data_IF_532260832326
#
_entry.id   IF_532260832326
#
_cell.length_a   1.000
_cell.length_b   1.000
_cell.length_c   1.000
_cell.angle_alpha   90.00
_cell.angle_beta   90.00
_cell.angle_gamma   90.00
#
_symmetry.space_group_name_H-M   'P 1'
#
loop_
_entity.id
_entity.type
_entity.pdbx_description
1 polymer ?
#
# COMPACT_ATOMS: atom_id res chain seq x y z
N UNK A 1 -26.82 11.12 25.70
CA UNK A 1 -25.57 11.71 24.66
C UNK A 1 -24.60 11.11 24.23
N UNK A 2 -24.17 11.17 22.71
CA UNK A 2 -23.53 10.31 22.25
C UNK A 2 -21.91 11.00 22.89
N UNK A 3 -20.94 10.17 23.51
CA UNK A 3 -19.90 10.02 23.37
C UNK A 3 -18.58 10.08 22.34
N UNK A 4 -18.34 11.04 22.12
CA UNK A 4 -17.55 11.35 20.86
C UNK A 4 -16.41 10.39 20.82
N UNK A 5 -16.69 9.24 19.54
CA UNK A 5 -15.66 8.57 19.32
C UNK A 5 -14.26 9.50 18.78
N UNK A 6 -13.58 8.77 20.00
CA UNK A 6 -11.99 9.07 19.62
C UNK A 6 -11.25 7.99 18.69
N UNK A 7 -10.37 8.68 17.95
CA UNK A 7 -9.62 7.71 16.55
C UNK A 7 -8.98 6.87 17.69
N UNK A 8 -8.89 5.88 17.51
CA UNK A 8 -7.73 4.56 17.73
C UNK A 8 -6.37 4.66 17.78
N UNK A 9 -5.56 5.12 18.02
CA UNK A 9 -4.12 5.06 17.13
C UNK A 9 -3.89 3.84 17.13
N UNK A 10 -4.00 3.37 16.38
CA UNK A 10 -3.28 2.12 15.60
C UNK A 10 -2.15 2.53 14.87
N UNK A 11 -0.76 2.17 15.34
CA UNK A 11 0.08 1.95 15.14
C UNK A 11 0.47 0.90 14.20
N UNK A 12 1.41 1.23 13.01
CA UNK A 12 1.73 0.07 12.31
C UNK A 12 2.23 -0.65 13.24
N UNK A 13 2.64 -2.17 13.49
CA UNK A 13 3.93 -2.77 14.24
C UNK A 13 5.33 -2.26 14.06
N UNK A 14 5.76 -2.38 15.41
CA UNK A 14 7.08 -1.66 15.30
C UNK A 14 8.06 -2.74 14.08
N UNK A 15 7.61 -3.19 13.96
CA UNK A 15 8.72 -4.77 13.39
C UNK A 15 8.59 -4.49 11.97
N UNK A 16 7.92 -3.75 11.18
CA UNK A 16 7.68 -3.66 9.99
C UNK A 16 8.35 -2.73 8.80
N UNK A 17 9.85 -3.09 9.32
CA UNK A 17 10.66 -2.34 8.73
C UNK A 17 11.74 -2.78 7.93
N UNK A 18 12.31 -1.50 7.21
CA UNK A 18 13.39 -2.32 6.25
C UNK A 18 14.18 -2.62 6.64
N UNK A 19 15.22 -2.64 7.26
CA UNK A 19 16.02 -2.86 8.60
C UNK A 19 16.23 -4.25 8.65
N UNK A 20 14.46 -4.72 9.34
CA UNK A 20 14.27 -5.98 9.58
C UNK A 20 14.54 -7.24 8.25
N UNK A 21 14.52 -6.88 7.26
CA UNK A 21 14.07 -7.52 6.00
C UNK A 21 15.33 -8.29 5.22
N UNK A 22 15.37 -9.90 5.41
CA UNK A 22 17.27 -10.09 5.31
C UNK A 22 17.33 -10.31 3.97
N UNK A 23 18.25 -10.17 3.20
CA UNK A 23 18.56 -10.82 1.87
C UNK A 23 17.83 -10.51 0.75
N UNK A 24 17.86 -8.66 0.80
CA UNK A 24 16.91 -7.90 -0.25
C UNK A 24 17.77 -8.51 -1.62
N UNK A 25 17.15 -8.48 -2.64
CA UNK A 25 17.77 -8.35 -4.09
C UNK A 25 17.93 -7.04 -3.95
N UNK A 26 19.38 -7.10 -4.64
CA UNK A 26 20.28 -5.87 -4.79
C UNK A 26 19.65 -4.23 -5.65
N UNK A 27 19.29 -3.86 -5.23
CA UNK A 27 18.45 -2.40 -5.28
C UNK A 27 17.21 -2.32 -4.56
N UNK A 28 16.75 -3.25 -4.45
CA UNK A 28 15.32 -3.18 -3.94
C UNK A 28 14.72 -2.22 -3.12
N UNK A 29 15.75 -2.37 -1.84
CA UNK A 29 15.13 -1.36 -0.64
C UNK A 29 15.79 -0.36 -0.49
N UNK A 30 16.33 -0.25 -1.59
CA UNK A 30 16.72 1.66 -2.13
C UNK A 30 15.96 2.17 -3.19
N UNK A 31 15.11 1.48 -3.80
CA UNK A 31 14.15 1.49 -4.75
C UNK A 31 12.61 2.27 -4.00
N UNK A 32 12.70 1.27 -2.93
CA UNK A 32 11.28 1.25 -1.94
C UNK A 32 11.74 2.49 -0.73
N UNK A 33 12.58 2.41 -0.56
CA UNK A 33 13.57 3.84 0.37
C UNK A 33 13.24 5.06 -0.52
N UNK A 34 13.92 5.41 -1.63
CA UNK A 34 12.98 6.80 -2.71
C UNK A 34 11.80 6.82 -3.15
N UNK A 35 10.69 5.46 -3.41
CA UNK A 35 9.69 5.76 -3.18
C UNK A 35 8.81 6.08 -2.06
N UNK A 36 9.72 5.62 -0.98
CA UNK A 36 9.25 6.20 0.38
C UNK A 36 8.69 7.29 0.80
N UNK A 37 10.54 8.11 0.05
CA UNK A 37 10.34 9.39 0.54
C UNK A 37 9.78 10.49 -0.55
N UNK A 38 9.11 9.69 -2.04
CA UNK A 38 8.07 10.48 -2.88
C UNK A 38 9.71 11.08 -3.77
N UNK A 39 10.98 10.48 -3.67
CA UNK A 39 11.89 10.90 -4.27
C UNK A 39 11.36 10.04 -5.76
N UNK A 40 10.57 9.27 -5.98
CA UNK A 40 10.22 8.54 -7.04
C UNK A 40 8.59 8.67 -7.34
N UNK A 41 7.79 9.06 -8.61
CA UNK A 41 6.51 9.49 -8.29
C UNK A 41 6.27 8.17 -9.39
N UNK A 42 6.73 7.20 -9.31
CA UNK A 42 6.34 5.67 -10.48
C UNK A 42 5.54 4.47 -9.57
N UNK A 43 5.30 3.79 -10.28
CA UNK A 43 4.47 2.38 -9.85
C UNK A 43 5.67 1.41 -9.52
N UNK A 44 5.37 0.67 -8.47
CA UNK A 44 6.32 -0.35 -8.22
C UNK A 44 5.49 -1.61 -7.65
N UNK A 45 5.64 -2.97 -9.25
CA UNK A 45 4.81 -4.12 -8.54
C UNK A 45 6.09 -4.96 -8.05
N UNK A 46 5.62 -5.68 -6.90
CA UNK A 46 6.52 -6.41 -6.07
C UNK A 46 5.70 -7.75 -6.60
N UNK A 47 6.66 -8.90 -7.01
CA UNK A 47 6.26 -10.32 -7.28
C UNK A 47 7.12 -10.94 -7.06
N UNK A 48 6.86 -12.49 -6.25
CA UNK A 48 7.64 -13.30 -5.64
C UNK A 48 6.47 -14.20 -5.04
N UNK A 49 7.22 -15.82 -4.98
CA UNK A 49 6.24 -16.99 -4.11
C UNK A 49 5.78 -15.99 -2.69
N UNK A 50 4.84 -17.29 -2.38
CA UNK A 50 4.41 -16.83 -0.88
C UNK A 50 5.38 -17.13 -0.12
N UNK A 51 5.33 -16.15 1.07
CA UNK A 51 6.48 -16.02 2.46
C UNK A 51 7.34 -15.10 2.18
N UNK A 52 7.73 -14.87 0.86
CA UNK A 52 9.01 -13.94 0.99
C UNK A 52 8.46 -12.31 1.34
N UNK A 53 7.84 -12.21 2.21
CA UNK A 53 8.09 -10.98 2.59
C UNK A 53 7.33 -9.76 1.82
N UNK A 54 6.42 -10.15 0.84
CA UNK A 54 5.98 -9.11 0.00
C UNK A 54 5.19 -8.15 1.31
N UNK A 55 4.05 -8.40 2.02
CA UNK A 55 3.44 -8.12 3.00
C UNK A 55 4.28 -7.13 3.74
N UNK A 56 5.19 -7.39 4.01
CA UNK A 56 5.98 -7.00 4.95
C UNK A 56 6.98 -5.60 4.40
N UNK A 57 7.23 -5.83 3.20
CA UNK A 57 8.09 -4.89 2.47
C UNK A 57 6.87 -3.66 2.12
N UNK A 58 5.67 -4.21 1.75
CA UNK A 58 4.63 -3.07 1.72
C UNK A 58 4.36 -2.57 3.02
N UNK A 59 4.45 -3.15 4.16
CA UNK A 59 3.98 -2.17 5.26
C UNK A 59 5.27 -1.28 6.11
N UNK A 60 6.58 -1.83 5.73
CA UNK A 60 7.87 -1.30 5.97
C UNK A 60 7.53 0.02 4.84
N UNK A 61 6.81 0.10 3.23
CA UNK A 61 7.01 1.15 2.73
C UNK A 61 6.11 1.70 3.55
N UNK A 62 5.23 2.20 3.74
CA UNK A 62 4.20 2.88 4.39
C UNK A 62 4.81 3.45 6.02
N UNK A 63 5.33 2.64 6.74
CA UNK A 63 5.61 2.87 7.69
C UNK A 63 6.97 3.74 7.35
N UNK A 64 8.00 3.73 6.06
CA UNK A 64 8.54 4.76 5.63
C UNK A 64 8.22 5.57 5.08
N UNK A 65 7.11 5.91 4.31
CA UNK A 65 7.04 6.91 4.22
C UNK A 65 6.39 7.69 4.92
N UNK A 66 5.42 7.63 6.16
CA UNK A 66 4.85 7.98 7.06
C UNK A 66 5.88 8.72 7.66
N UNK A 67 7.74 7.95 8.41
CA UNK A 67 8.17 8.69 8.79
C UNK A 67 8.74 10.07 8.19
N UNK A 68 9.10 9.97 7.18
CA UNK A 68 9.10 11.40 5.55
C UNK A 68 8.02 12.27 5.60
N UNK A 69 6.58 12.14 6.65
CA UNK A 69 5.99 12.93 6.41
C UNK A 69 5.16 13.02 5.93
N UNK A 70 4.81 11.64 5.34
CA UNK A 70 3.38 11.76 4.04
C UNK A 70 2.30 11.00 4.95
N UNK A 71 1.13 10.35 3.96
CA UNK A 71 -0.04 10.22 4.37
C UNK A 71 -0.24 8.87 3.53
N UNK A 72 0.73 7.57 3.91
CA UNK A 72 0.79 6.55 3.29
C UNK A 72 -0.61 5.68 3.38
N UNK A 73 -1.09 4.54 2.70
CA UNK A 73 -2.22 3.66 2.87
C UNK A 73 -2.30 2.46 3.04
N UNK A 74 -2.71 1.45 3.40
CA UNK A 74 -2.12 0.15 2.96
C UNK A 74 -3.57 -0.45 2.99
N UNK A 75 -3.42 -1.36 2.10
CA UNK A 75 -5.20 -1.86 1.38
C UNK A 75 -4.80 -3.48 1.27
N UNK A 76 -5.04 -4.64 2.01
CA UNK A 76 -4.88 -5.60 2.06
C UNK A 76 -6.18 -5.95 1.20
N UNK A 77 -6.36 -6.70 -0.75
CA UNK A 77 -6.95 -6.35 -1.38
C UNK A 77 -8.27 -7.67 -0.72
N UNK A 78 -7.73 -8.73 -0.48
CA UNK A 78 -8.51 -10.03 0.00
C UNK A 78 -9.62 -9.15 0.96
N UNK A 79 -9.35 -8.34 1.62
CA UNK A 79 -10.56 -7.72 2.49
C UNK A 79 -11.36 -6.38 1.77
N UNK A 80 -11.09 -6.07 1.01
CA UNK A 80 -11.67 -5.48 0.08
C UNK A 80 -12.54 -6.07 -1.41
N UNK A 81 -12.48 -7.25 -1.32
CA UNK A 81 -12.84 -8.37 -2.82
C UNK A 81 -14.49 -8.21 -2.45
N UNK A 82 -14.83 -7.60 -3.73
CA UNK A 82 -16.32 -7.16 -3.90
C UNK A 82 -16.97 -5.65 -3.78
N UNK A 83 -16.21 -5.20 -2.92
CA UNK A 83 -16.24 -3.76 -2.31
C UNK A 83 -15.26 -2.74 -2.67
N UNK A 84 -14.45 -3.10 -3.71
CA UNK A 84 -13.49 -2.80 -3.71
C UNK A 84 -13.15 -1.34 -4.38
N UNK A 85 -14.09 -1.06 -5.38
CA UNK A 85 -14.58 0.59 -5.33
C UNK A 85 -14.22 1.34 -4.22
N UNK A 86 -15.43 1.21 -3.08
CA UNK A 86 -15.81 2.31 -2.55
C UNK A 86 -14.46 2.13 -1.48
N UNK A 87 -13.61 0.79 -1.12
CA UNK A 87 -12.44 0.85 -0.97
C UNK A 87 -11.55 1.39 -1.02
N UNK A 88 -11.00 1.59 -2.64
CA UNK A 88 -10.02 2.74 -3.39
C UNK A 88 -10.65 4.23 -3.33
N UNK A 89 -11.78 4.50 -3.35
CA UNK A 89 -12.39 6.08 -3.49
C UNK A 89 -11.72 6.10 -2.00
N UNK A 90 -12.22 5.84 -0.57
CA UNK A 90 -11.76 6.20 0.34
C UNK A 90 -9.82 6.37 0.58
N UNK A 91 -9.16 6.15 0.06
CA UNK A 91 -7.88 6.32 -0.33
C UNK A 91 -7.77 7.47 -1.23
N UNK A 92 -8.27 8.21 -1.97
CA UNK A 92 -8.05 9.00 -2.91
C UNK A 92 -7.23 10.47 -2.18
N UNK A 93 -6.66 10.89 -2.66
CA UNK A 93 -5.86 12.04 -1.95
C UNK A 93 -4.51 11.46 -1.16
N UNK A 94 -4.25 10.40 -1.12
CA UNK A 94 -3.05 9.57 -0.31
C UNK A 94 -1.87 9.51 -1.36
N UNK A 95 -0.45 10.35 0.07
CA UNK A 95 0.47 10.12 -1.41
C UNK A 95 0.99 9.39 -1.72
N UNK A 96 1.11 7.89 -1.07
CA UNK A 96 1.21 6.57 -1.05
C UNK A 96 -0.15 5.46 -0.89
N UNK A 97 0.26 4.75 -1.96
CA UNK A 97 -1.10 3.71 -1.57
C UNK A 97 -0.08 2.38 -1.80
N UNK A 98 -0.12 1.45 -0.60
CA UNK A 98 0.63 0.14 -0.77
C UNK A 98 -0.80 -0.91 -0.87
N UNK A 99 -0.96 -1.73 -2.30
CA UNK A 99 -1.99 -2.45 -2.78
C UNK A 99 -1.11 -4.17 -2.42
N UNK A 100 -1.92 -5.01 -1.27
CA UNK A 100 -1.64 -6.18 -1.46
C UNK A 100 -2.33 -7.28 -1.82
N UNK A 101 -1.84 -8.47 -2.20
CA UNK A 101 -2.40 -9.58 -2.59
C UNK A 101 -3.54 -9.73 -4.14
N UNK A 102 -2.60 -9.08 -4.98
CA UNK A 102 -3.70 -8.39 -6.58
C UNK A 102 -4.45 -9.27 -6.76
N UNK A 103 -3.81 -10.65 -6.81
CA UNK A 103 -4.34 -12.20 -6.89
C UNK A 103 -5.89 -12.60 -6.75
N UNK A 104 -5.90 -11.73 -4.92
CA UNK A 104 -7.15 -12.07 -4.94
C UNK A 104 -8.38 -11.58 -5.28
N UNK A 105 -8.54 -10.63 -6.26
CA UNK A 105 -9.29 -10.20 -6.84
C UNK A 105 -9.48 -10.62 -8.53
N UNK A 106 -8.62 -11.49 -9.07
CA UNK A 106 -8.35 -11.73 -10.25
C UNK A 106 -9.64 -12.73 -10.55
N UNK A 107 -10.08 -12.57 -11.79
CA UNK A 107 -11.44 -12.97 -11.89
C UNK A 107 -12.77 -12.46 -11.91
N UNK A 108 -12.69 -11.44 -11.01
CA UNK A 108 -14.12 -10.96 -10.33
C UNK A 108 -14.23 -9.51 -10.76
N UNK A 109 -14.54 -9.17 -12.59
CA UNK A 109 -14.46 -8.02 -13.19
C UNK A 109 -14.78 -6.63 -12.45
N UNK A 110 -15.53 -6.68 -11.35
CA UNK A 110 -15.66 -5.19 -11.25
C UNK A 110 -14.60 -5.09 -10.41
N UNK A 111 -13.99 -5.69 -9.68
CA UNK A 111 -12.99 -5.06 -8.69
C UNK A 111 -11.76 -4.93 -9.35
N UNK A 112 -12.00 -6.07 -10.82
CA UNK A 112 -10.34 -5.79 -11.58
C UNK A 112 -10.79 -4.10 -12.42
N UNK A 113 -11.99 -4.04 -12.92
CA UNK A 113 -12.25 -2.47 -13.44
C UNK A 113 -12.16 -1.34 -12.38
N UNK A 114 -12.11 -1.59 -11.28
CA UNK A 114 -11.92 -0.48 -9.94
C UNK A 114 -11.01 0.01 -9.69
N UNK A 115 -9.94 -0.91 -9.77
CA UNK A 115 -8.38 -1.35 -9.62
C UNK A 115 -7.88 -0.42 -10.89
N UNK A 116 -8.38 -0.60 -12.21
CA UNK A 116 -7.78 0.25 -13.33
C UNK A 116 -8.42 1.61 -13.34
N UNK A 117 -9.54 1.78 -13.16
CA UNK A 117 -9.93 3.03 -12.84
C UNK A 117 -9.29 3.99 -11.82
N UNK A 118 -9.02 3.30 -10.30
CA UNK A 118 -7.91 3.78 -9.84
C UNK A 118 -6.48 4.15 -9.91
N UNK A 119 -6.49 3.29 -10.77
CA UNK A 119 -4.85 3.46 -11.59
C UNK A 119 -4.96 4.99 -12.69
N UNK A 120 -5.80 4.84 -13.30
CA UNK A 120 -5.90 5.48 -13.89
C UNK A 120 -6.05 7.32 -13.37
N UNK A 121 -6.84 7.16 -12.78
CA UNK A 121 -6.83 8.57 -11.66
C UNK A 121 -5.89 8.99 -11.00
N UNK A 122 -5.15 8.36 -10.09
CA UNK A 122 -3.74 8.42 -9.71
C UNK A 122 -2.89 8.73 -10.55
N UNK A 123 -2.41 7.80 -11.65
CA UNK A 123 -1.67 8.55 -13.02
C UNK A 123 -2.06 10.06 -13.76
N UNK A 124 -3.64 10.20 -13.62
CA UNK A 124 -3.17 11.89 -14.06
C UNK A 124 -3.38 12.90 -13.13
N UNK A 125 -3.02 12.84 -11.59
CA UNK A 125 -3.13 13.53 -10.35
C UNK A 125 -1.17 13.74 -10.49
N UNK A 126 -0.69 13.11 -10.45
CA UNK A 126 0.73 13.02 -10.90
C UNK A 126 1.76 12.45 -9.36
#
# INVERSE_FOLDING_TARGET
MSVPQLPLALRAPPDQRFDSYIAAPDGLLAQLQALAAGHVSDWLYLSGPAGTGKTHLALSLCAAAEQAGRTPAYLPLQAAAGRLRDALEALEGRGLVALDGVESIAGRRDDEVALFDFHNRARAAG
#
